data_IF_495570504154
#
_entry.id   IF_495570504154
#
_cell.length_a   1.000
_cell.length_b   1.000
_cell.length_c   1.000
_cell.angle_alpha   90.00
_cell.angle_beta   90.00
_cell.angle_gamma   90.00
#
_symmetry.space_group_name_H-M   'P 1'
#
loop_
_entity.id
_entity.type
_entity.pdbx_description
1 polymer ?
#
# COMPACT_ATOMS: atom_id res chain seq x y z
N UNK A 1 -27.70 3.62 -52.06
CA UNK A 1 -26.76 2.08 -52.45
C UNK A 1 -25.13 2.21 -52.98
N UNK A 2 -24.30 2.16 -52.02
CA UNK A 2 -23.09 1.43 -52.32
C UNK A 2 -22.87 0.32 -53.13
N UNK A 3 -22.87 -0.16 -54.23
CA UNK A 3 -22.27 -1.40 -55.27
C UNK A 3 -21.44 -1.91 -53.96
N UNK A 4 -21.86 -2.80 -53.39
CA UNK A 4 -20.22 -4.03 -52.83
C UNK A 4 -19.47 -3.60 -54.27
N UNK A 5 -18.83 -3.67 -54.54
CA UNK A 5 -17.58 -3.88 -55.65
C UNK A 5 -16.64 -4.66 -55.03
N UNK A 6 -16.89 -6.30 -55.30
CA UNK A 6 -16.11 -7.55 -54.83
C UNK A 6 -14.60 -7.25 -55.47
N UNK A 7 -14.46 -6.77 -56.60
CA UNK A 7 -12.86 -6.32 -57.13
C UNK A 7 -12.16 -5.01 -56.13
N UNK A 8 -12.84 -4.34 -54.92
CA UNK A 8 -11.52 -3.57 -54.60
C UNK A 8 -11.61 -4.63 -53.45
N UNK A 9 -11.60 -5.94 -53.05
CA UNK A 9 -11.30 -6.53 -51.92
C UNK A 9 -9.97 -7.37 -52.82
N UNK A 10 -9.68 -7.70 -54.00
CA UNK A 10 -9.11 -9.27 -54.79
C UNK A 10 -7.91 -7.99 -54.84
N UNK A 11 -7.40 -6.91 -54.49
CA UNK A 11 -6.33 -6.03 -54.53
C UNK A 11 -5.23 -6.95 -54.01
N UNK A 12 -4.20 -7.03 -54.30
CA UNK A 12 -3.21 -7.88 -53.73
C UNK A 12 -2.71 -7.31 -52.35
N UNK A 13 -2.48 -5.75 -52.46
CA UNK A 13 -2.23 -5.34 -51.23
C UNK A 13 -3.08 -5.15 -50.35
N UNK A 14 -4.31 -5.18 -50.71
CA UNK A 14 -5.43 -5.29 -49.18
C UNK A 14 -5.26 -6.76 -48.96
N UNK A 15 -5.28 -7.70 -49.42
CA UNK A 15 -5.11 -9.71 -49.49
C UNK A 15 -3.90 -9.57 -48.62
N UNK A 16 -3.06 -9.10 -48.71
CA UNK A 16 -1.64 -9.21 -48.05
C UNK A 16 -1.81 -8.35 -46.32
N UNK A 17 -2.35 -7.59 -46.20
CA UNK A 17 -2.57 -6.47 -45.11
C UNK A 17 -3.68 -7.77 -44.33
N UNK A 18 -4.87 -8.18 -44.98
CA UNK A 18 -6.02 -9.01 -44.36
C UNK A 18 -4.84 -10.10 -43.70
N UNK A 19 -4.16 -10.89 -44.11
CA UNK A 19 -3.75 -12.20 -44.24
C UNK A 19 -2.82 -11.83 -43.23
N UNK A 20 -2.01 -10.70 -43.25
CA UNK A 20 -0.93 -9.95 -42.02
C UNK A 20 -1.47 -9.81 -40.98
N UNK A 21 -3.28 -8.80 -40.51
CA UNK A 21 -3.76 -9.00 -39.64
C UNK A 21 -4.10 -9.92 -39.39
N UNK A 22 -4.68 -11.29 -39.78
CA UNK A 22 -5.07 -12.30 -38.72
C UNK A 22 -3.79 -13.25 -38.51
N UNK A 23 -2.56 -13.07 -39.14
CA UNK A 23 -1.48 -13.73 -38.56
C UNK A 23 -1.15 -13.65 -37.43
N UNK A 24 -1.08 -11.68 -37.12
CA UNK A 24 -0.90 -11.22 -36.21
C UNK A 24 -2.04 -11.57 -34.94
N UNK A 25 -2.79 -11.56 -34.97
CA UNK A 25 -4.44 -11.84 -34.21
C UNK A 25 -3.70 -13.79 -33.74
N UNK A 26 -3.61 -14.16 -34.68
CA UNK A 26 -3.36 -15.77 -34.49
C UNK A 26 -1.82 -16.07 -33.12
N UNK A 27 -1.00 -15.00 -33.89
CA UNK A 27 0.70 -14.76 -33.29
C UNK A 27 -0.12 -14.47 -31.66
N UNK A 28 -0.96 -13.66 -31.25
CA UNK A 28 -1.35 -13.12 -29.92
C UNK A 28 -2.31 -14.02 -29.23
N UNK A 29 -2.72 -15.28 -29.66
CA UNK A 29 -3.45 -16.01 -29.49
C UNK A 29 -2.78 -16.75 -28.75
N UNK A 30 -1.86 -17.15 -29.81
CA UNK A 30 -0.49 -18.30 -29.43
C UNK A 30 0.29 -18.05 -28.26
N UNK A 31 0.71 -16.43 -28.11
CA UNK A 31 1.40 -16.08 -27.60
C UNK A 31 1.03 -15.91 -26.29
N UNK A 32 -0.36 -15.54 -25.84
CA UNK A 32 -0.62 -15.26 -24.45
C UNK A 32 -1.04 -16.76 -24.30
N UNK A 33 -1.66 -17.79 -24.93
CA UNK A 33 -1.65 -18.98 -24.53
C UNK A 33 0.10 -19.95 -23.82
N UNK A 34 0.73 -19.49 -24.55
CA UNK A 34 1.90 -19.49 -24.05
C UNK A 34 2.83 -19.17 -22.81
N UNK A 35 2.60 -17.79 -22.63
CA UNK A 35 3.17 -17.04 -21.73
C UNK A 35 2.09 -17.54 -20.50
N UNK A 36 0.52 -17.34 -20.47
CA UNK A 36 0.23 -17.75 -19.28
C UNK A 36 0.41 -19.73 -19.18
N UNK A 37 0.51 -20.32 -19.82
CA UNK A 37 1.15 -21.66 -19.81
C UNK A 37 2.32 -21.54 -18.55
N UNK A 38 3.35 -20.99 -18.85
CA UNK A 38 4.41 -20.94 -17.96
C UNK A 38 4.33 -20.38 -16.89
N UNK A 39 3.82 -18.68 -17.17
CA UNK A 39 3.09 -18.47 -15.77
C UNK A 39 2.64 -18.88 -15.22
N UNK A 40 1.70 -19.77 -15.40
CA UNK A 40 0.87 -21.14 -14.25
C UNK A 40 2.12 -22.06 -14.11
N UNK A 41 2.63 -22.36 -14.79
CA UNK A 41 3.80 -23.40 -14.08
C UNK A 41 4.63 -22.89 -13.07
N UNK A 42 5.55 -21.71 -13.31
CA UNK A 42 6.23 -21.26 -12.52
C UNK A 42 5.55 -20.83 -11.23
N UNK A 43 4.62 -20.41 -10.92
CA UNK A 43 3.51 -19.79 -9.55
C UNK A 43 2.57 -20.98 -9.06
N UNK A 44 2.62 -21.91 -9.89
CA UNK A 44 1.52 -22.99 -9.00
C UNK A 44 2.04 -23.48 -7.83
N UNK A 45 2.66 -23.22 -7.32
CA UNK A 45 3.52 -23.84 -5.61
C UNK A 45 2.88 -22.37 -4.70
N UNK A 46 2.89 -20.89 -4.90
CA UNK A 46 2.80 -19.94 -4.49
C UNK A 46 1.47 -19.56 -4.23
N UNK A 47 0.27 -19.65 -5.08
CA UNK A 47 -0.40 -19.37 -5.54
C UNK A 47 -1.76 -20.23 -5.51
N UNK A 48 -2.86 -19.87 -4.71
CA UNK A 48 -3.51 -20.85 -5.05
C UNK A 48 -4.60 -21.13 -6.06
N UNK A 49 -5.38 -22.08 -6.64
CA UNK A 49 -5.95 -23.10 -8.00
C UNK A 49 -6.88 -21.70 -8.63
N UNK A 50 -7.47 -21.04 -7.75
CA UNK A 50 -8.23 -19.64 -8.12
C UNK A 50 -8.02 -18.60 -8.82
N UNK A 51 -6.43 -18.16 -7.98
CA UNK A 51 -5.55 -16.86 -8.67
C UNK A 51 -4.97 -17.23 -9.35
N UNK A 52 -4.65 -18.84 -10.00
CA UNK A 52 -3.57 -19.30 -11.39
C UNK A 52 -4.69 -18.83 -12.48
N UNK A 53 -6.10 -19.62 -12.10
CA UNK A 53 -7.08 -19.41 -13.24
C UNK A 53 -7.39 -17.96 -13.43
N UNK A 54 -7.25 -16.99 -12.55
CA UNK A 54 -7.38 -15.08 -13.26
C UNK A 54 -6.29 -15.06 -13.44
N UNK A 55 -5.21 -15.28 -12.88
CA UNK A 55 -4.26 -14.59 -13.82
C UNK A 55 -3.80 -15.48 -15.66
N UNK A 56 -3.87 -16.64 -15.73
CA UNK A 56 -4.24 -17.19 -17.07
C UNK A 56 -5.49 -16.50 -17.61
N UNK A 57 -6.90 -16.51 -17.50
CA UNK A 57 -7.74 -15.47 -17.89
C UNK A 57 -6.64 -14.31 -18.44
N UNK A 58 -6.52 -13.19 -17.24
CA UNK A 58 -5.94 -11.92 -17.51
C UNK A 58 -4.54 -12.13 -18.79
N UNK A 59 -3.91 -12.63 -18.91
CA UNK A 59 -2.63 -12.55 -19.77
C UNK A 59 -3.21 -13.02 -21.31
N UNK A 60 -3.70 -14.35 -21.26
CA UNK A 60 -4.52 -14.27 -22.51
C UNK A 60 -5.25 -13.35 -23.19
N UNK A 61 -6.15 -12.37 -22.22
CA UNK A 61 -7.15 -11.55 -23.18
C UNK A 61 -6.23 -10.25 -23.09
N UNK A 62 -5.20 -10.02 -22.18
CA UNK A 62 -4.46 -8.81 -22.54
C UNK A 62 -3.77 -9.15 -24.15
N UNK A 63 -3.21 -10.44 -24.25
CA UNK A 63 -2.32 -10.21 -25.52
C UNK A 63 -3.26 -10.60 -26.43
N UNK A 64 -4.33 -11.04 -26.56
CA UNK A 64 -5.68 -11.27 -27.54
C UNK A 64 -5.74 -9.59 -28.00
N UNK A 65 -6.42 -8.87 -27.04
CA UNK A 65 -6.98 -7.30 -27.23
C UNK A 65 -5.72 -6.79 -27.94
N UNK A 66 -5.04 -6.75 -27.62
CA UNK A 66 -3.22 -6.35 -28.50
C UNK A 66 -3.17 -6.47 -29.46
N UNK A 67 -3.01 -7.47 -29.66
CA UNK A 67 -2.77 -8.12 -31.03
C UNK A 67 -3.93 -8.25 -31.66
N UNK A 68 -5.32 -8.01 -31.46
CA UNK A 68 -6.58 -8.21 -32.57
C UNK A 68 -6.73 -6.22 -32.68
N UNK A 69 -6.50 -5.59 -31.64
CA UNK A 69 -6.12 -4.21 -32.01
C UNK A 69 -4.68 -3.74 -33.07
N UNK A 70 -3.67 -4.54 -33.18
CA UNK A 70 -2.78 -4.47 -33.97
C UNK A 70 -3.03 -4.91 -35.53
N UNK A 71 -3.51 -6.47 -35.30
CA UNK A 71 -4.35 -7.13 -36.45
C UNK A 71 -5.41 -6.39 -37.41
N UNK A 72 -6.12 -5.52 -36.57
CA UNK A 72 -7.41 -4.16 -37.10
C UNK A 72 -6.66 -2.91 -37.82
N UNK A 73 -5.36 -2.57 -36.77
CA UNK A 73 -4.63 -1.44 -37.35
C UNK A 73 -4.03 -1.95 -38.79
N UNK A 74 -3.42 -3.10 -38.95
CA UNK A 74 -2.48 -3.56 -40.51
C UNK A 74 -3.59 -4.00 -41.47
N UNK A 75 -5.05 -3.91 -41.26
CA UNK A 75 -6.24 -4.27 -42.23
C UNK A 75 -6.60 -2.71 -42.45
N UNK A 76 -5.67 -1.68 -42.08
CA UNK A 76 -5.73 -0.23 -42.16
C UNK A 76 -7.28 0.05 -42.20
N UNK A 77 -7.91 -0.44 -40.63
CA UNK A 77 -8.34 0.49 -40.06
C UNK A 77 -8.31 1.21 -39.16
N UNK A 78 -9.25 2.94 -38.91
CA UNK A 78 -8.64 3.61 -38.27
C UNK A 78 -9.02 3.30 -36.93
N UNK A 79 -7.92 3.52 -35.79
CA UNK A 79 -8.14 2.71 -34.49
C UNK A 79 -8.22 4.18 -33.72
N UNK A 80 -8.40 5.49 -33.97
CA UNK A 80 -7.69 6.48 -33.32
C UNK A 80 -8.62 7.16 -32.25
N UNK A 81 -10.69 6.57 -33.07
CA UNK A 81 -11.25 6.83 -31.84
C UNK A 81 -10.84 5.95 -30.81
N UNK A 82 -10.76 4.14 -30.96
CA UNK A 82 -10.45 3.13 -30.09
C UNK A 82 -9.29 3.80 -29.14
N UNK A 83 -8.32 4.06 -29.94
CA UNK A 83 -7.30 4.46 -29.05
C UNK A 83 -7.58 5.57 -27.92
N UNK A 84 -8.31 6.94 -28.72
CA UNK A 84 -8.30 7.72 -27.62
C UNK A 84 -9.65 7.22 -26.49
N UNK A 85 -10.63 6.38 -26.86
CA UNK A 85 -11.54 5.90 -25.60
C UNK A 85 -10.48 4.80 -24.86
N UNK A 86 -10.00 4.48 -25.09
CA UNK A 86 -8.66 3.65 -24.14
C UNK A 86 -7.70 4.79 -23.43
N UNK A 87 -7.55 5.92 -24.11
CA UNK A 87 -6.54 6.87 -23.23
C UNK A 87 -7.63 7.13 -21.80
N UNK A 88 -8.92 7.54 -21.97
CA UNK A 88 -10.11 8.31 -21.52
C UNK A 88 -9.85 7.11 -19.91
N UNK A 89 -10.02 5.67 -20.27
CA UNK A 89 -10.52 4.62 -19.66
C UNK A 89 -9.32 4.57 -18.72
N UNK A 90 -8.19 4.38 -19.36
CA UNK A 90 -6.79 4.51 -18.42
C UNK A 90 -6.69 5.22 -17.41
N UNK A 91 -6.63 6.78 -17.75
CA UNK A 91 -6.96 7.90 -16.80
C UNK A 91 -7.95 7.40 -15.69
N UNK A 92 -9.44 6.94 -16.24
CA UNK A 92 -10.20 6.42 -14.94
C UNK A 92 -9.66 5.63 -14.26
N UNK A 93 -9.07 4.39 -14.71
CA UNK A 93 -8.45 3.51 -13.88
C UNK A 93 -7.00 3.88 -12.72
N UNK A 94 -6.37 4.80 -13.45
CA UNK A 94 -5.70 5.62 -12.92
C UNK A 94 -5.76 5.78 -11.49
N UNK A 95 -7.43 6.80 -11.86
CA UNK A 95 -7.66 7.57 -10.42
C UNK A 95 -8.28 6.48 -9.29
N UNK A 96 -8.83 5.68 -9.85
CA UNK A 96 -9.82 4.51 -9.20
C UNK A 96 -8.47 3.59 -8.36
N UNK A 97 -7.24 3.52 -8.86
CA UNK A 97 -6.18 2.97 -8.71
C UNK A 97 -5.37 3.78 -7.73
N UNK A 98 -4.97 5.23 -7.23
CA UNK A 98 -4.63 6.02 -7.35
C UNK A 98 -3.71 5.82 -5.47
N UNK A 99 -4.86 5.21 -4.81
CA UNK A 99 -4.97 4.69 -3.32
C UNK A 99 -4.36 3.84 -2.96
N UNK A 100 -4.52 2.96 -3.99
CA UNK A 100 -3.54 1.55 -4.05
C UNK A 100 -1.88 1.33 -4.37
N UNK A 101 -1.99 2.24 -5.38
CA UNK A 101 -0.55 2.77 -5.95
C UNK A 101 -0.12 3.23 -4.97
N UNK A 102 -0.54 4.41 -3.94
CA UNK A 102 -0.04 5.35 -3.14
C UNK A 102 0.30 4.07 -1.79
N UNK A 103 -0.20 3.73 -1.18
CA UNK A 103 -0.19 2.58 -0.15
C UNK A 103 1.13 1.54 -0.46
N UNK A 104 1.04 1.24 -1.47
CA UNK A 104 2.37 0.65 -2.31
C UNK A 104 3.87 1.17 -1.83
N UNK A 105 3.69 2.21 -2.56
CA UNK A 105 4.61 3.70 -3.10
C UNK A 105 5.22 3.84 -1.04
N UNK A 106 4.33 4.32 -0.81
CA UNK A 106 4.61 4.66 0.32
C UNK A 106 5.33 2.94 1.49
N UNK A 107 4.96 2.07 1.39
CA UNK A 107 4.67 0.86 1.83
C UNK A 107 6.28 0.57 1.71
N UNK A 108 6.96 0.26 0.40
CA UNK A 108 8.33 0.98 0.34
C UNK A 108 8.97 2.24 0.81
N UNK A 109 8.64 3.22 0.79
CA UNK A 109 9.49 3.95 1.61
C UNK A 109 9.55 3.60 3.03
N UNK A 110 8.21 3.09 3.79
CA UNK A 110 8.59 2.96 5.35
C UNK A 110 9.64 1.84 6.05
N UNK A 111 9.45 0.45 4.46
CA UNK A 111 10.79 -0.48 4.57
C UNK A 111 12.40 0.28 4.40
N UNK A 112 12.37 0.94 3.37
CA UNK A 112 13.38 1.48 2.81
C UNK A 112 14.12 2.22 4.05
N UNK A 113 13.23 3.31 4.34
CA UNK A 113 13.47 4.27 5.86
C UNK A 113 13.78 3.77 6.82
N UNK A 114 12.73 2.75 7.26
CA UNK A 114 12.61 2.28 8.58
C UNK A 114 12.37 3.32 9.91
N UNK A 115 11.52 4.29 9.80
CA UNK A 115 11.00 4.97 11.18
C UNK A 115 11.13 4.31 12.40
N UNK A 116 10.23 3.23 12.18
CA UNK A 116 9.96 1.96 13.14
C UNK A 116 10.08 0.48 12.57
N UNK A 117 10.57 -0.26 13.63
CA UNK A 117 10.97 -1.77 13.29
C UNK A 117 9.34 -2.75 14.02
N UNK A 118 9.30 -3.34 13.26
CA UNK A 118 8.59 -5.00 14.07
C UNK A 118 8.94 -4.74 15.57
N UNK A 119 8.10 -5.03 16.36
CA UNK A 119 8.26 -5.15 18.08
C UNK A 119 8.52 -3.64 18.74
N UNK A 120 7.98 -2.84 17.79
CA UNK A 120 7.97 -1.14 18.07
C UNK A 120 6.79 -0.97 19.14
N UNK A 121 6.82 -0.23 19.76
CA UNK A 121 5.44 0.72 20.24
C UNK A 121 5.64 1.74 19.92
N UNK A 122 4.60 2.01 18.68
CA UNK A 122 3.86 3.42 18.00
C UNK A 122 2.96 3.68 18.28
N UNK A 123 2.63 5.40 18.09
CA UNK A 123 1.61 6.14 18.19
C UNK A 123 1.23 6.60 17.08
N UNK A 124 -0.18 6.53 16.31
CA UNK A 124 -0.75 7.28 14.87
C UNK A 124 -1.62 7.89 15.06
N UNK A 125 -1.46 9.33 15.14
CA UNK A 125 -3.31 9.85 15.91
C UNK A 125 -3.49 9.22 16.75
N UNK A 126 -4.98 8.75 17.16
CA UNK A 126 -5.25 8.01 18.26
C UNK A 126 -5.21 6.91 18.55
N UNK A 127 -4.14 5.94 17.49
CA UNK A 127 -3.82 4.62 17.48
C UNK A 127 -2.51 4.66 18.01
N UNK A 128 -2.50 3.06 19.20
CA UNK A 128 -1.22 3.17 19.74
C UNK A 128 -1.01 1.39 20.39
N UNK A 129 -0.02 1.25 19.49
CA UNK A 129 0.33 -0.21 19.72
C UNK A 129 1.63 -0.88 19.35
N UNK A 130 1.87 -1.74 19.44
CA UNK A 130 3.03 -2.89 18.94
C UNK A 130 3.14 -3.33 17.61
N UNK A 131 4.32 -2.71 16.79
CA UNK A 131 4.23 -3.10 15.56
C UNK A 131 4.09 -4.57 15.30
N UNK A 132 3.38 -5.70 14.61
CA UNK A 132 3.17 -6.48 14.16
C UNK A 132 3.94 -7.09 12.89
N UNK A 133 3.54 -6.25 11.99
CA UNK A 133 4.24 -6.67 10.75
C UNK A 133 3.99 -5.31 9.77
N UNK A 134 4.86 -4.65 9.04
CA UNK A 134 4.85 -4.13 7.86
C UNK A 134 4.79 -4.72 6.85
N UNK A 135 3.74 -4.09 6.22
CA UNK A 135 3.85 -4.97 4.85
C UNK A 135 3.64 -3.90 3.04
N UNK A 136 3.18 -4.27 2.16
CA UNK A 136 3.90 -3.41 1.31
C UNK A 136 2.36 -2.47 1.18
N UNK A 137 1.21 -2.63 1.90
CA UNK A 137 -0.19 -1.89 1.96
C UNK A 137 -0.63 -1.31 2.95
N UNK A 138 0.14 -1.46 4.13
CA UNK A 138 -0.32 -1.72 5.46
C UNK A 138 0.49 -2.06 6.28
N UNK A 139 0.44 -0.93 7.83
CA UNK A 139 1.40 -1.59 8.56
C UNK A 139 0.29 -2.39 9.93
N UNK A 140 0.37 -3.21 10.41
CA UNK A 140 -0.35 -3.88 11.65
C UNK A 140 -0.21 -3.84 13.26
N UNK A 141 -0.83 -3.91 13.67
CA UNK A 141 -0.56 -3.13 15.24
C UNK A 141 -1.47 -3.83 16.12
N UNK A 142 -0.74 -4.39 17.25
CA UNK A 142 -1.34 -4.83 18.65
C UNK A 142 -1.59 -3.46 19.73
N UNK A 143 -2.98 -3.33 20.00
CA UNK A 143 -2.98 -2.86 21.15
C UNK A 143 -2.77 -3.07 22.18
N UNK A 144 -2.75 -2.26 23.20
CA UNK A 144 -2.35 -2.81 24.77
C UNK A 144 -3.96 -3.64 25.06
N UNK A 145 -5.02 -3.10 24.72
CA UNK A 145 -6.20 -3.82 25.15
C UNK A 145 -6.33 -4.97 24.22
N UNK A 146 -5.27 -5.95 23.31
CA UNK A 146 -5.22 -6.37 22.46
C UNK A 146 -6.16 -6.87 21.39
N UNK A 147 -6.39 -5.43 20.69
CA UNK A 147 -7.33 -5.09 18.82
C UNK A 147 -6.16 -4.95 18.10
N UNK A 148 -6.46 -5.68 17.04
CA UNK A 148 -6.07 -5.83 16.06
C UNK A 148 -6.66 -4.37 14.99
N UNK A 149 -5.25 -3.08 14.71
CA UNK A 149 -5.12 -2.04 14.46
C UNK A 149 -4.33 -2.12 12.91
N UNK A 150 -4.96 -1.92 11.62
CA UNK A 150 -4.55 -1.86 10.92
C UNK A 150 -4.91 -0.52 9.80
N UNK A 151 -3.75 -0.18 9.59
CA UNK A 151 -2.87 1.49 9.26
C UNK A 151 -2.38 1.64 7.99
N UNK A 152 -3.16 1.92 6.59
CA UNK A 152 -2.34 2.65 5.52
C UNK A 152 -1.31 3.07 5.41
N UNK A 153 -0.35 2.47 5.01
CA UNK A 153 1.54 2.71 4.65
C UNK A 153 1.16 4.25 3.91
N UNK A 154 0.31 4.99 3.17
CA UNK A 154 -0.37 6.24 2.86
C UNK A 154 -0.19 6.94 4.09
N UNK A 155 -0.96 6.88 5.30
CA UNK A 155 -1.75 7.19 6.23
C UNK A 155 -0.41 7.73 6.98
N UNK A 156 0.54 6.47 7.39
CA UNK A 156 1.77 6.84 8.28
C UNK A 156 2.91 7.35 7.50
N UNK A 157 2.71 7.81 6.53
CA UNK A 157 4.01 8.76 5.53
C UNK A 157 3.29 10.11 5.30
N UNK A 158 2.11 10.30 5.64
CA UNK A 158 1.30 11.70 5.68
C UNK A 158 1.17 11.94 7.65
N UNK A 159 1.16 11.14 8.06
CA UNK A 159 1.26 11.84 9.71
C UNK A 159 2.06 11.65 10.67
N UNK A 160 2.02 12.09 11.79
CA UNK A 160 2.98 11.96 12.51
C UNK A 160 3.22 10.74 13.10
N UNK A 161 4.49 9.75 13.13
CA UNK A 161 4.07 8.58 13.99
C UNK A 161 5.70 8.88 15.42
N UNK A 162 4.64 8.68 16.06
CA UNK A 162 5.70 8.91 17.63
C UNK A 162 5.81 7.57 17.60
N UNK A 163 7.34 6.84 18.07
CA UNK A 163 7.80 5.95 18.41
C UNK A 163 8.62 6.30 20.04
N UNK A 164 7.72 4.94 20.78
CA UNK A 164 8.03 4.89 22.33
C UNK A 164 8.91 4.44 22.42
N UNK A 165 9.29 3.33 21.81
CA UNK A 165 9.90 2.15 22.24
C UNK A 165 11.62 2.37 21.88
N UNK A 166 11.79 3.20 20.76
CA UNK A 166 12.92 4.07 19.81
C UNK A 166 14.43 4.50 20.96
N UNK A 167 13.72 5.04 22.05
CA UNK A 167 14.66 5.69 23.28
C UNK A 167 14.39 4.59 24.08
N UNK A 168 15.53 4.14 25.18
CA UNK A 168 15.22 3.58 26.18
C UNK A 168 14.95 4.60 26.90
N UNK A 169 15.12 5.46 27.22
CA UNK A 169 14.89 6.29 28.18
C UNK A 169 13.69 7.39 27.93
N UNK A 170 12.83 7.57 28.93
CA UNK A 170 11.30 8.14 28.61
C UNK A 170 10.80 8.91 30.05
N UNK A 171 10.50 10.15 29.84
CA UNK A 171 10.03 11.34 30.69
C UNK A 171 8.76 10.41 30.91
N UNK A 172 8.47 10.54 32.07
CA UNK A 172 6.83 9.82 32.58
C UNK A 172 6.47 11.26 33.57
N UNK A 173 4.98 11.82 32.70
CA UNK A 173 4.88 13.06 33.45
C UNK A 173 3.40 12.28 34.99
N UNK A 174 3.32 12.15 35.73
CA UNK A 174 2.53 11.46 36.53
C UNK A 174 1.75 13.16 37.59
N UNK A 175 0.62 13.14 37.06
CA UNK A 175 -0.68 14.29 38.09
C UNK A 175 -0.78 13.79 39.51
N UNK A 176 -0.57 13.78 40.57
CA UNK A 176 -0.56 13.83 42.12
C UNK A 176 -1.15 14.83 42.42
N UNK A 177 -2.46 14.40 42.86
CA UNK A 177 -3.65 15.19 43.82
C UNK A 177 -3.11 15.48 45.14
N UNK A 178 -3.00 16.59 45.57
CA UNK A 178 -2.62 16.26 47.16
C UNK A 178 -3.63 17.31 47.92
N UNK A 179 -4.02 16.95 49.58
CA UNK A 179 -4.99 17.72 49.90
C UNK A 179 -4.41 19.49 50.23
N UNK A 180 -5.63 19.95 50.44
CA UNK A 180 -5.27 21.45 49.99
C UNK A 180 -4.50 22.09 52.17
N UNK A 181 -4.33 21.25 53.10
CA UNK A 181 -4.17 21.31 54.02
C UNK A 181 -2.66 20.71 54.27
N UNK A 182 -2.27 20.12 53.00
CA UNK A 182 -1.01 19.65 52.96
C UNK A 182 -0.04 20.55 52.90
N UNK A 183 1.46 20.56 53.12
CA UNK A 183 2.76 21.55 53.02
C UNK A 183 3.23 21.23 52.03
N UNK A 184 3.44 21.52 50.82
CA UNK A 184 3.52 21.62 49.67
C UNK A 184 5.17 20.85 49.34
N UNK A 185 6.22 22.04 50.23
CA UNK A 185 7.42 21.80 50.79
C UNK A 185 7.49 20.54 51.40
N UNK A 186 7.01 19.86 52.30
CA UNK A 186 7.01 18.29 52.38
C UNK A 186 6.48 17.50 51.99
N UNK A 187 5.03 17.67 50.94
CA UNK A 187 5.12 16.58 49.64
C UNK A 187 5.89 16.58 48.87
N UNK A 188 6.69 17.26 48.56
CA UNK A 188 7.90 17.43 47.38
C UNK A 188 8.74 16.79 48.23
N UNK A 189 9.32 17.01 49.28
CA UNK A 189 10.35 15.98 49.54
C UNK A 189 10.13 14.44 49.72
N UNK A 190 9.02 14.12 50.19
CA UNK A 190 8.43 12.60 49.95
C UNK A 190 8.44 12.15 48.29
N UNK A 191 7.83 12.96 48.07
CA UNK A 191 7.69 12.30 46.26
C UNK A 191 8.98 12.40 46.32
N UNK A 192 10.11 13.41 46.09
CA UNK A 192 11.37 13.12 45.82
C UNK A 192 12.19 12.00 46.06
N UNK A 193 11.88 11.57 47.53
CA UNK A 193 12.50 10.32 47.98
C UNK A 193 12.23 8.77 47.79
N UNK A 194 10.76 8.85 47.37
CA UNK A 194 9.62 7.77 46.73
C UNK A 194 10.26 7.69 45.56
N UNK A 195 10.81 8.60 44.15
CA UNK A 195 10.91 8.71 42.75
C UNK A 195 12.33 8.31 42.94
N UNK A 196 13.48 8.55 44.24
CA UNK A 196 14.80 8.13 44.27
C UNK A 196 14.91 6.33 44.78
N UNK A 197 13.59 6.33 45.31
CA UNK A 197 13.60 4.81 46.02
C UNK A 197 13.13 3.61 44.99
N UNK A 198 13.01 4.07 43.84
CA UNK A 198 12.20 3.19 42.93
C UNK A 198 13.40 2.83 41.62
N UNK A 199 13.89 1.72 41.58
CA UNK A 199 14.58 1.09 40.39
C UNK A 199 14.79 1.68 39.05
N UNK A 200 13.33 1.40 38.85
CA UNK A 200 12.79 2.24 37.38
C UNK A 200 13.19 4.30 37.23
N UNK A 201 13.28 4.60 38.30
CA UNK A 201 13.56 6.32 38.22
C UNK A 201 15.39 6.46 38.09
N UNK A 202 15.35 7.11 37.22
CA UNK A 202 17.09 6.88 36.74
C UNK A 202 17.44 8.73 37.91
N UNK A 203 18.48 8.18 38.15
CA UNK A 203 19.75 8.93 39.26
C UNK A 203 19.53 10.33 38.00
N UNK A 204 20.18 10.38 37.02
CA UNK A 204 20.20 11.44 36.27
C UNK A 204 19.39 10.98 34.83
N UNK A 205 18.74 12.23 33.90
CA UNK A 205 18.35 13.09 35.31
C UNK A 205 17.11 12.98 36.29
N UNK A 206 17.61 13.69 37.57
CA UNK A 206 16.72 13.72 38.39
C UNK A 206 15.05 13.69 38.41
N UNK A 207 14.51 13.11 39.00
CA UNK A 207 12.98 13.38 39.03
C UNK A 207 12.64 14.85 39.52
N UNK A 208 11.69 15.64 38.49
CA UNK A 208 11.62 16.95 38.93
C UNK A 208 10.13 16.65 39.45
N UNK A 209 9.80 17.48 40.40
CA UNK A 209 8.50 17.84 40.89
C UNK A 209 7.69 19.42 40.69
N UNK A 210 7.29 19.28 39.59
CA UNK A 210 6.40 20.71 39.47
C UNK A 210 4.81 21.01 39.85
N UNK A 211 4.49 22.14 40.76
CA UNK A 211 3.40 22.47 41.00
C UNK A 211 2.72 23.09 39.70
N UNK A 212 1.36 22.21 39.23
CA UNK A 212 1.11 23.04 38.37
C UNK A 212 -0.44 24.02 38.68
N UNK A 213 -1.04 23.94 40.00
CA UNK A 213 -1.98 24.93 40.42
C UNK A 213 -2.84 23.99 41.29
N UNK A 214 -3.67 24.82 41.76
CA UNK A 214 -5.03 24.31 42.53
C UNK A 214 -6.14 23.54 41.78
N UNK A 215 -6.02 22.77 41.93
CA UNK A 215 -7.05 21.61 41.53
C UNK A 215 -8.50 21.56 42.00
N UNK A 216 -9.87 21.72 40.95
CA UNK A 216 -10.55 21.62 41.53
C UNK A 216 -11.00 20.50 43.20
#
# INVERSE_FOLDING_TARGET
MKEFNLESFLNPEKLTAITAGVVLIFLGWLIGRLLSAAFVRTMHHRLTPHQLQLWRRAINHIFLILFTLSGLHEMGLNLSVLIGAAGVLSVAIGFASQTSASNLISGLFLIGEGPFSIGDFIRVGTSEGEVLSIDLLSVKLRTTDNLFVRIPNEQLIKSEVINLTRFPIRRLNLPIGIAYKEDISKVRETLLKVAQQNPLCLVEPTPNIIVQGFGP
#
